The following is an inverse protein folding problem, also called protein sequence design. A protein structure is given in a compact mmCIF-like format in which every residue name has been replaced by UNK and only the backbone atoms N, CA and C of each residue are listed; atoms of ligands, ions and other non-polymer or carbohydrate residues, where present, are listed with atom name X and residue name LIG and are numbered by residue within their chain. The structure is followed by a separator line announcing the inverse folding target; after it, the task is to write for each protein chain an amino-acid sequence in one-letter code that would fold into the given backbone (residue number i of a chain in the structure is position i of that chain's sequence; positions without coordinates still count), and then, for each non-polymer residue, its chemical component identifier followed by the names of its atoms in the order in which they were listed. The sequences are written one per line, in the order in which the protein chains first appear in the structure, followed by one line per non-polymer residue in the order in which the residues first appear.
data_IF_042927834644
#
_entry.id   IF_042927834644
#
_cell.length_a   1.000
_cell.length_b   1.000
_cell.length_c   1.000
_cell.angle_alpha   90.00
_cell.angle_beta   90.00
_cell.angle_gamma   90.00
#
_symmetry.space_group_name_H-M   'P 1'
#
loop_
_entity.id
_entity.type
_entity.pdbx_description
1 polymer ?
#
# COMPACT_ATOMS: atom_id res chain seq x y z
N UNK A 1 -32.43 22.69 29.54
CA UNK A 1 -31.32 22.10 30.35
C UNK A 1 -30.75 20.79 29.86
N UNK A 2 -30.62 21.29 29.27
CA UNK A 2 -29.11 19.98 28.13
C UNK A 2 -28.62 19.85 29.30
N UNK A 3 -28.50 18.25 29.39
CA UNK A 3 -27.78 17.09 30.24
C UNK A 3 -26.43 17.33 29.48
N UNK A 4 -25.57 17.72 29.11
CA UNK A 4 -24.37 17.49 28.48
C UNK A 4 -23.62 16.38 29.36
N UNK A 5 -23.60 14.93 29.01
CA UNK A 5 -22.55 14.32 29.86
C UNK A 5 -21.54 14.12 29.15
N UNK A 6 -20.75 14.70 29.71
CA UNK A 6 -19.35 14.35 29.09
C UNK A 6 -18.41 13.35 28.32
N UNK A 7 -18.74 12.23 28.44
CA UNK A 7 -18.46 10.76 28.00
C UNK A 7 -18.84 10.75 26.99
N UNK A 8 -20.66 10.94 26.56
CA UNK A 8 -20.88 11.03 25.11
C UNK A 8 -20.23 11.81 24.17
N UNK A 9 -19.79 13.23 24.76
CA UNK A 9 -19.19 13.73 23.23
C UNK A 9 -17.98 13.52 22.93
N UNK A 10 -17.04 12.84 23.80
CA UNK A 10 -15.48 12.64 23.72
C UNK A 10 -15.57 11.25 22.85
N UNK A 11 -16.88 10.59 22.68
CA UNK A 11 -17.06 9.18 22.09
C UNK A 11 -17.38 9.52 20.85
N UNK A 12 -18.32 10.39 20.49
CA UNK A 12 -18.61 10.57 19.11
C UNK A 12 -17.36 11.78 18.20
N UNK A 13 -16.84 12.62 19.33
CA UNK A 13 -15.64 13.14 18.73
C UNK A 13 -14.41 12.35 18.03
N UNK A 14 -14.30 10.98 18.09
CA UNK A 14 -13.23 10.40 17.88
C UNK A 14 -13.65 8.93 16.83
N UNK A 15 -14.94 9.06 16.68
CA UNK A 15 -15.21 8.28 15.84
C UNK A 15 -15.70 9.23 14.27
N UNK A 16 -15.84 10.47 14.72
CA UNK A 16 -16.28 11.52 13.39
C UNK A 16 -14.53 11.94 12.91
N UNK A 17 -13.66 11.96 14.06
CA UNK A 17 -12.29 12.29 13.36
C UNK A 17 -12.13 10.91 12.57
N UNK A 18 -12.39 9.57 12.75
CA UNK A 18 -11.81 8.73 11.67
C UNK A 18 -12.63 8.87 10.27
N UNK A 19 -13.83 9.08 10.57
CA UNK A 19 -15.00 9.14 9.73
C UNK A 19 -14.12 10.02 8.75
N UNK A 20 -13.96 11.47 8.84
CA UNK A 20 -13.82 12.71 8.28
C UNK A 20 -12.27 11.87 7.38
N UNK A 21 -11.52 11.39 8.61
CA UNK A 21 -9.81 11.22 7.92
C UNK A 21 -9.85 9.54 6.45
N UNK A 22 -10.87 8.85 6.83
CA UNK A 22 -10.93 7.62 5.97
C UNK A 22 -11.25 8.19 4.46
N UNK A 23 -12.33 9.39 4.80
CA UNK A 23 -13.26 10.22 3.81
C UNK A 23 -11.55 10.54 3.03
N UNK A 24 -11.19 11.58 3.50
CA UNK A 24 -10.24 12.44 3.06
C UNK A 24 -8.97 11.49 2.50
N UNK A 25 -8.70 9.99 2.70
CA UNK A 25 -7.56 9.54 2.30
C UNK A 25 -8.48 8.48 1.22
N UNK A 26 -9.76 8.42 1.11
CA UNK A 26 -10.35 7.87 0.20
C UNK A 26 -10.43 8.75 -1.28
N UNK A 27 -10.79 10.12 -1.03
CA UNK A 27 -10.55 11.42 -1.74
C UNK A 27 -8.99 10.93 -2.52
N UNK A 28 -8.19 11.39 -1.57
CA UNK A 28 -6.47 11.17 -2.48
C UNK A 28 -6.22 9.83 -2.99
N UNK A 29 -6.95 8.78 -2.46
CA UNK A 29 -6.50 7.38 -3.02
C UNK A 29 -7.55 7.19 -4.57
N UNK A 30 -8.47 7.77 -4.47
CA UNK A 30 -9.43 8.07 -5.82
C UNK A 30 -8.80 9.36 -6.81
N UNK A 31 -8.34 9.82 -6.47
CA UNK A 31 -7.23 11.03 -6.93
C UNK A 31 -6.06 10.50 -7.90
N UNK A 32 -5.41 9.73 -6.58
CA UNK A 32 -4.53 9.24 -7.28
C UNK A 32 -4.36 7.71 -8.73
N UNK A 33 -5.37 7.17 -8.32
CA UNK A 33 -6.06 6.56 -9.56
C UNK A 33 -6.53 7.29 -10.31
N UNK A 34 -7.01 7.92 -10.46
CA UNK A 34 -7.46 8.65 -11.74
C UNK A 34 -6.19 9.11 -12.46
N UNK A 35 -5.17 9.76 -11.63
CA UNK A 35 -3.93 10.38 -12.22
C UNK A 35 -2.99 9.39 -12.68
N UNK A 36 -2.90 7.99 -11.84
CA UNK A 36 -2.35 7.09 -12.52
C UNK A 36 -2.94 6.60 -13.53
N UNK A 37 -4.26 6.41 -13.59
CA UNK A 37 -4.53 5.66 -15.33
C UNK A 37 -4.56 6.85 -15.98
N UNK A 38 -4.60 8.07 -16.03
CA UNK A 38 -4.80 8.91 -16.96
C UNK A 38 -3.06 8.79 -17.16
N UNK A 39 -2.19 9.22 -16.42
CA UNK A 39 -0.70 8.68 -16.92
C UNK A 39 -0.71 7.52 -17.46
N UNK A 40 -1.28 6.29 -17.32
CA UNK A 40 -1.30 4.94 -17.93
C UNK A 40 -1.38 5.11 -19.15
N UNK A 41 -3.02 5.65 -19.46
CA UNK A 41 -3.52 5.95 -20.76
C UNK A 41 -2.40 6.78 -21.85
N UNK A 42 -2.50 7.91 -21.18
CA UNK A 42 -1.19 8.86 -22.10
C UNK A 42 0.03 8.43 -22.54
N UNK A 43 0.43 7.79 -22.06
CA UNK A 43 1.52 6.70 -22.41
C UNK A 43 1.06 5.53 -23.21
N UNK A 44 -0.23 5.09 -23.21
CA UNK A 44 -0.54 3.65 -24.35
C UNK A 44 -0.62 4.31 -25.75
N UNK A 45 -0.88 5.77 -26.19
CA UNK A 45 -0.40 6.15 -27.53
C UNK A 45 0.89 5.36 -27.89
N UNK A 46 1.53 5.44 -26.98
CA UNK A 46 3.23 5.43 -27.43
C UNK A 46 3.76 3.56 -27.11
N UNK A 47 2.60 2.95 -27.22
CA UNK A 47 2.74 1.69 -26.65
C UNK A 47 4.00 0.71 -27.35
N UNK A 48 4.53 1.39 -28.61
CA UNK A 48 5.52 -0.12 -29.01
C UNK A 48 6.75 0.68 -28.87
N UNK A 49 7.20 1.34 -27.81
CA UNK A 49 8.50 1.75 -27.66
C UNK A 49 8.66 0.96 -25.98
N UNK A 50 8.33 0.58 -25.14
CA UNK A 50 8.50 0.35 -23.92
C UNK A 50 8.53 -0.77 -23.32
N UNK A 51 9.73 -1.39 -22.73
CA UNK A 51 9.31 -3.14 -21.90
C UNK A 51 8.64 -2.79 -21.10
N UNK A 52 7.14 -3.41 -20.70
CA UNK A 52 6.47 -4.14 -19.87
C UNK A 52 7.14 -3.90 -18.67
N UNK A 53 8.13 -4.11 -18.58
CA UNK A 53 8.90 -4.01 -17.08
C UNK A 53 9.34 -2.88 -16.53
N UNK A 54 9.49 -1.93 -17.29
CA UNK A 54 9.57 -0.09 -16.68
C UNK A 54 8.04 0.24 -16.76
N UNK A 55 6.91 0.03 -17.00
CA UNK A 55 5.96 0.02 -17.31
C UNK A 55 4.82 -0.36 -15.12
N UNK A 56 5.60 -1.55 -14.82
CA UNK A 56 5.32 -1.42 -13.53
C UNK A 56 6.51 -0.67 -12.50
N UNK A 57 7.45 -0.43 -13.12
CA UNK A 57 8.20 0.53 -12.21
C UNK A 57 8.05 2.17 -12.55
N UNK A 58 7.11 2.04 -13.83
CA UNK A 58 6.71 4.16 -13.90
C UNK A 58 5.86 4.61 -13.14
N UNK A 59 6.12 5.98 -13.12
CA UNK A 59 5.68 6.91 -12.33
C UNK A 59 4.30 6.26 -12.16
N UNK A 60 3.26 6.18 -13.17
CA UNK A 60 2.07 5.08 -13.55
C UNK A 60 1.55 4.59 -12.78
N UNK A 61 2.48 2.95 -12.90
CA UNK A 61 2.10 2.12 -12.35
C UNK A 61 2.17 1.96 -10.79
N UNK A 62 3.24 2.96 -10.47
CA UNK A 62 3.66 3.26 -8.87
C UNK A 62 1.88 4.16 -8.35
N UNK A 63 1.74 4.68 -9.19
CA UNK A 63 0.08 5.60 -8.36
C UNK A 63 -0.99 4.90 -9.24
N UNK A 64 -1.08 4.26 -9.68
CA UNK A 64 -2.08 2.99 -9.69
C UNK A 64 -2.47 2.15 -8.61
N UNK A 65 -0.80 1.18 -8.26
CA UNK A 65 -1.05 0.52 -6.92
C UNK A 65 -0.96 0.89 -6.30
N UNK A 66 -0.02 2.11 -5.87
CA UNK A 66 -0.54 2.84 -4.29
C UNK A 66 -2.32 3.85 -4.37
N UNK A 67 -2.64 4.18 -5.31
CA UNK A 67 -3.87 4.41 -4.99
C UNK A 67 -4.97 3.48 -4.76
N UNK A 68 -4.74 1.94 -6.03
CA UNK A 68 -5.59 1.29 -5.42
C UNK A 68 -5.93 0.67 -4.47
N UNK A 69 -4.47 0.78 -3.25
CA UNK A 69 -4.38 0.15 -2.35
C UNK A 69 -5.17 1.35 -1.26
N UNK A 70 -4.58 2.17 -1.81
CA UNK A 70 -5.36 3.47 -0.63
C UNK A 70 -6.78 3.40 -0.72
N UNK A 71 -7.25 3.63 -2.19
CA UNK A 71 -9.05 3.45 -1.99
C UNK A 71 -9.42 2.10 -1.58
N UNK A 72 -9.29 0.83 -1.76
CA UNK A 72 -9.80 -0.10 -1.32
C UNK A 72 -9.91 -0.07 0.53
N UNK A 73 -8.57 0.58 1.25
CA UNK A 73 -8.20 0.30 2.46
C UNK A 73 -9.04 1.34 3.04
N UNK A 74 -9.29 2.62 2.57
CA UNK A 74 -10.25 3.70 2.67
C UNK A 74 -11.98 3.04 2.46
N UNK A 75 -11.82 2.72 1.70
CA UNK A 75 -13.54 1.83 1.30
C UNK A 75 -13.78 1.55 2.90
N UNK A 76 -13.01 -0.01 2.71
CA UNK A 76 -13.37 -0.70 3.80
C UNK A 76 -13.26 -0.02 5.16
N UNK A 77 -12.59 0.87 5.49
CA UNK A 77 -12.55 1.69 6.62
C UNK A 77 -13.94 2.84 6.94
N UNK A 78 -14.42 3.41 5.70
CA UNK A 78 -15.57 3.82 6.03
C UNK A 78 -16.76 2.73 5.80
N UNK A 79 -16.75 1.26 5.87
CA UNK A 79 -18.22 0.37 5.75
C UNK A 79 -17.73 -0.43 6.93
N UNK A 80 -16.39 -0.71 7.54
CA UNK A 80 -16.18 -0.87 8.92
C UNK A 80 -17.50 0.04 10.28
N UNK A 81 -17.14 0.94 9.66
CA UNK A 81 -17.75 2.13 11.17
C UNK A 81 -19.57 2.09 10.82
N UNK A 82 -19.69 1.64 9.42
CA UNK A 82 -21.38 1.66 8.88
C UNK A 82 -21.98 0.78 9.35
N UNK A 83 -21.25 -0.30 9.14
CA UNK A 83 -22.41 -1.45 9.65
C UNK A 83 -21.89 -1.78 11.64
N UNK A 84 -21.63 -1.17 12.10
CA UNK A 84 -21.36 -1.18 13.60
C UNK A 84 -21.02 -2.66 13.88
N UNK A 85 -20.15 -3.49 12.98
CA UNK A 85 -19.96 -5.26 13.21
C UNK A 85 -18.21 -5.19 13.86
N UNK A 86 -18.61 -5.80 15.26
CA UNK A 86 -17.00 -5.65 15.84
C UNK A 86 -16.15 -6.61 14.69
N UNK A 87 -16.48 -7.46 14.13
CA UNK A 87 -15.79 -8.58 13.22
C UNK A 87 -14.72 -8.05 12.25
N UNK A 88 -16.38 -6.82 11.13
CA UNK A 88 -15.69 -6.14 10.52
C UNK A 88 -14.27 -5.36 10.63
N UNK A 89 -14.49 -5.13 11.73
CA UNK A 89 -13.07 -3.83 12.29
C UNK A 89 -12.22 -4.35 12.71
N UNK A 90 -12.09 -5.84 13.41
CA UNK A 90 -10.91 -6.51 13.67
C UNK A 90 -10.37 -7.29 12.76
N UNK A 91 -11.08 -7.43 11.45
CA UNK A 91 -10.63 -7.86 10.76
C UNK A 91 -9.88 -6.86 9.09
N UNK A 92 -10.31 -5.17 9.35
CA UNK A 92 -9.45 -4.36 8.86
C UNK A 92 -8.57 -4.28 9.55
N UNK A 93 -8.41 -3.68 11.40
CA UNK A 93 -7.16 -4.08 11.86
C UNK A 93 -6.05 -4.93 11.62
N UNK A 94 -6.67 -6.14 11.71
CA UNK A 94 -6.04 -7.24 11.31
C UNK A 94 -5.07 -7.27 9.55
N UNK A 95 -6.08 -6.96 8.76
CA UNK A 95 -5.14 -6.73 7.11
C UNK A 95 -4.56 -5.18 7.44
N UNK A 96 -4.50 -3.94 7.88
CA UNK A 96 -3.91 -2.81 7.89
C UNK A 96 -2.18 -3.47 8.53
N UNK A 97 -2.41 -4.25 9.70
CA UNK A 97 -1.37 -4.71 10.40
C UNK A 97 -0.40 -5.84 9.30
N UNK A 98 -0.84 -6.30 8.90
CA UNK A 98 -0.15 -7.27 7.78
C UNK A 98 0.32 -6.27 7.02
N UNK A 99 -0.19 -4.95 5.77
CA UNK A 99 0.18 -4.59 5.34
C UNK A 99 1.35 -3.63 5.36
N UNK A 100 1.49 -2.81 7.31
CA UNK A 100 2.74 -2.39 7.71
C UNK A 100 3.80 -3.63 7.90
N UNK A 101 3.44 -5.00 8.04
CA UNK A 101 4.43 -6.11 8.32
C UNK A 101 5.22 -6.33 7.16
N UNK A 102 4.22 -6.26 5.76
CA UNK A 102 5.26 -6.35 4.74
C UNK A 102 5.79 -4.97 4.28
N UNK A 103 5.15 -3.83 4.17
CA UNK A 103 6.01 -2.93 3.91
C UNK A 103 7.35 -2.66 5.01
N UNK A 104 7.16 -3.08 5.82
CA UNK A 104 8.35 -2.85 6.68
C UNK A 104 9.60 -3.94 6.34
N UNK A 105 8.67 -5.09 5.55
CA UNK A 105 10.14 -6.17 5.65
C UNK A 105 10.50 -5.60 4.13
N UNK A 106 9.83 -5.54 2.98
CA UNK A 106 10.33 -4.84 1.83
C UNK A 106 11.34 -3.93 2.25
N UNK A 107 11.26 -2.92 3.26
CA UNK A 107 11.85 -1.60 3.20
C UNK A 107 13.28 -2.08 3.58
N UNK A 108 13.24 -3.31 4.63
CA UNK A 108 14.32 -3.23 4.96
C UNK A 108 15.34 -4.73 4.37
N UNK A 109 14.84 -5.55 3.26
CA UNK A 109 15.32 -6.38 2.31
C UNK A 109 15.93 -5.14 1.59
N UNK A 110 15.53 -4.19 1.09
CA UNK A 110 15.95 -2.97 -0.12
C UNK A 110 17.25 -2.54 0.82
N UNK A 111 16.91 -2.16 1.92
CA UNK A 111 18.16 -1.45 2.21
C UNK A 111 19.54 -2.45 2.36
N UNK A 112 19.24 -3.61 2.49
CA UNK A 112 20.46 -4.73 2.98
C UNK A 112 20.83 -5.27 1.53
N UNK A 113 19.66 -5.41 0.59
CA UNK A 113 20.08 -6.15 -0.42
C UNK A 113 20.81 -5.01 -1.62
N UNK A 114 20.77 -3.91 -1.36
CA UNK A 114 21.34 -2.78 -2.60
C UNK A 114 22.52 -3.44 -3.07
N UNK A 115 23.78 -3.41 -2.25
CA UNK A 115 25.25 -3.49 -3.21
C UNK A 115 25.30 -4.77 -4.14
N UNK A 116 24.17 -5.94 -3.42
CA UNK A 116 24.03 -7.16 -4.50
C UNK A 116 23.31 -6.91 -5.60
N UNK A 117 22.02 -6.28 -5.66
CA UNK A 117 21.45 -5.96 -6.20
C UNK A 117 21.87 -4.89 -7.45
N UNK A 118 22.86 -3.80 -7.53
CA UNK A 118 23.64 -3.28 -8.30
C UNK A 118 24.70 -4.10 -9.25
N UNK A 119 24.89 -5.70 -8.42
CA UNK A 119 26.08 -6.87 -9.00
C UNK A 119 25.15 -7.58 -9.45
N UNK A 120 23.94 -8.38 -9.30
CA UNK A 120 23.11 -8.81 -10.13
C UNK A 120 22.80 -7.89 -11.26
N UNK A 121 21.98 -6.70 -10.76
CA UNK A 121 21.80 -5.77 -12.19
C UNK A 121 22.76 -6.11 -13.76
N UNK A 122 24.15 -5.68 -13.12
CA UNK A 122 25.37 -5.98 -14.07
C UNK A 122 25.27 -7.00 -14.94
N UNK A 123 25.49 -8.48 -14.06
CA UNK A 123 25.29 -9.53 -14.36
C UNK A 123 24.03 -9.65 -15.83
N UNK A 124 23.38 -9.55 -15.26
CA UNK A 124 21.49 -9.40 -16.30
C UNK A 124 22.25 -9.05 -17.25
N UNK A 125 22.45 -7.73 -17.40
CA UNK A 125 22.85 -6.77 -18.59
C UNK A 125 23.72 -7.22 -19.17
N UNK A 126 25.05 -7.70 -18.73
CA UNK A 126 25.73 -8.67 -19.26
C UNK A 126 25.31 -9.83 -20.14
N UNK A 127 24.19 -10.79 -19.70
CA UNK A 127 23.59 -11.38 -20.41
C UNK A 127 22.90 -11.02 -21.05
N UNK A 128 22.14 -9.92 -21.38
CA UNK A 128 20.94 -9.95 -21.89
C UNK A 128 21.74 -8.60 -23.37
N UNK A 129 22.90 -8.00 -23.61
CA UNK A 129 23.84 -7.66 -24.45
C UNK A 129 24.02 -9.14 -25.59
N UNK A 130 23.88 -10.05 -25.03
CA UNK A 130 24.36 -11.26 -25.71
C UNK A 130 23.23 -11.85 -26.52
N UNK A 131 21.74 -11.54 -26.25
CA UNK A 131 20.37 -12.15 -26.36
C UNK A 131 19.59 -11.04 -27.29
N UNK A 132 19.02 -11.53 -28.65
CA UNK A 132 17.88 -10.65 -29.10
C UNK A 132 16.59 -10.41 -28.76
N UNK A 133 16.24 -11.23 -27.81
CA UNK A 133 15.43 -11.27 -27.09
C UNK A 133 15.16 -11.98 -26.01
N UNK A 134 13.98 -11.41 -24.49
CA UNK A 134 13.79 -12.13 -23.51
C UNK A 134 12.34 -12.35 -23.30
N UNK A 135 11.82 -13.39 -22.86
CA UNK A 135 10.59 -14.20 -22.40
C UNK A 135 10.85 -13.95 -20.92
N UNK A 136 9.77 -12.50 -20.60
CA UNK A 136 9.44 -12.33 -18.78
C UNK A 136 8.87 -13.61 -18.73
N UNK A 137 8.93 -13.50 -17.29
CA UNK A 137 7.76 -14.34 -16.14
C UNK A 137 6.56 -14.12 -16.96
N UNK A 138 6.10 -13.41 -17.61
CA UNK A 138 4.54 -13.51 -18.08
C UNK A 138 4.78 -14.02 -19.62
N UNK A 139 5.74 -14.90 -20.07
CA UNK A 139 5.25 -15.04 -21.64
C UNK A 139 5.94 -13.98 -22.40
N UNK A 140 6.00 -12.85 -22.66
CA UNK A 140 5.93 -12.18 -23.46
C UNK A 140 7.20 -11.23 -23.61
N UNK A 141 7.60 -11.71 -25.14
CA UNK A 141 8.73 -11.67 -25.60
C UNK A 141 9.03 -10.29 -25.89
N UNK A 142 10.47 -9.84 -25.07
CA UNK A 142 10.47 -8.14 -25.77
C UNK A 142 11.71 -8.50 -26.34
N UNK A 143 11.82 -7.30 -27.64
CA UNK A 143 13.09 -7.28 -27.99
C UNK A 143 14.07 -6.74 -27.45
N UNK A 144 15.45 -7.36 -27.04
CA UNK A 144 16.34 -6.06 -26.75
C UNK A 144 16.76 -5.08 -27.43
N UNK A 145 17.12 -5.69 -28.77
CA UNK A 145 17.35 -3.99 -29.40
C UNK A 145 16.73 -2.88 -29.17
N UNK A 146 15.66 -2.57 -29.42
CA UNK A 146 14.85 -1.53 -29.05
C UNK A 146 15.07 -1.30 -28.17
N UNK A 147 15.46 -1.96 -26.98
CA UNK A 147 15.30 -1.41 -25.36
C UNK A 147 17.01 -1.19 -25.45
N UNK A 148 17.98 -1.46 -25.77
CA UNK A 148 19.16 -1.33 -25.53
C UNK A 148 19.35 0.10 -26.58
N UNK A 149 18.95 0.37 -27.66
CA UNK A 149 18.92 1.29 -28.33
C UNK A 149 18.29 2.91 -27.54
N UNK A 150 17.17 2.80 -27.23
CA UNK A 150 16.62 3.34 -25.91
C UNK A 150 17.24 3.48 -24.85
N UNK A 151 17.94 2.75 -24.02
CA UNK A 151 18.67 2.44 -23.08
C UNK A 151 20.02 3.87 -23.41
N UNK A 152 20.44 2.93 -24.16
CA UNK A 152 21.80 4.11 -24.84
C UNK A 152 21.56 5.39 -24.97
N UNK A 153 20.78 6.00 -25.93
CA UNK A 153 20.84 6.92 -25.89
C UNK A 153 19.92 8.01 -25.32
N UNK A 154 18.96 7.61 -24.07
CA UNK A 154 18.10 8.36 -23.12
C UNK A 154 19.79 8.41 -22.31
N UNK A 155 20.58 7.42 -21.62
CA UNK A 155 21.61 7.72 -20.85
C UNK A 155 22.88 8.26 -21.00
N UNK A 156 23.04 8.19 -22.84
CA UNK A 156 24.11 8.55 -23.17
C UNK A 156 24.89 7.78 -22.70
N UNK A 157 25.31 6.54 -22.89
CA UNK A 157 26.12 5.23 -22.73
C UNK A 157 25.77 4.70 -23.87
N UNK A 158 27.19 3.29 -23.84
CA UNK A 158 27.49 2.43 -24.47
C UNK A 158 28.38 0.92 -23.71
N UNK A 159 27.53 -0.40 -24.14
CA UNK A 159 27.64 -1.44 -23.50
C UNK A 159 27.31 -1.42 -22.03
N UNK A 160 27.53 -2.76 -21.44
CA UNK A 160 27.23 -2.91 -20.06
C UNK A 160 28.39 -1.85 -19.09
N UNK A 161 29.30 -2.46 -19.19
CA UNK A 161 30.55 -1.83 -18.54
C UNK A 161 31.43 -0.43 -19.37
N UNK A 162 31.62 -1.06 -20.77
CA UNK A 162 32.35 -0.42 -21.89
C UNK A 162 31.85 -0.77 -23.15
N UNK A 163 31.89 0.11 -24.17
CA UNK A 163 31.79 -0.22 -25.25
C UNK A 163 32.38 -1.70 -26.12
N UNK A 164 33.35 -1.97 -25.78
CA UNK A 164 33.65 -3.38 -25.81
C UNK A 164 33.37 -4.35 -25.87
N UNK A 165 32.26 -4.20 -25.03
CA UNK A 165 31.18 -5.41 -24.68
C UNK A 165 30.11 -6.23 -25.89
N UNK A 166 30.45 -5.14 -26.54
CA UNK A 166 29.27 -5.01 -28.42
C UNK A 166 30.47 -6.03 -29.08
N UNK A 167 31.77 -5.81 -28.82
CA UNK A 167 32.85 -6.30 -29.66
C UNK A 167 32.81 -8.18 -29.72
N UNK A 168 32.39 -9.04 -28.56
CA UNK A 168 31.80 -9.87 -27.92
C UNK A 168 30.25 -10.68 -28.32
N UNK A 169 29.67 -9.65 -28.82
CA UNK A 169 28.05 -10.03 -28.99
C UNK A 169 28.06 -10.77 -30.23
N UNK A 170 26.95 -11.69 -30.01
CA UNK A 170 26.86 -12.71 -31.35
C UNK A 170 26.23 -11.94 -32.70
N UNK A 171 26.07 -10.54 -32.41
CA UNK A 171 25.37 -9.65 -33.41
C UNK A 171 26.12 -9.60 -34.46
N UNK A 172 27.45 -8.98 -34.29
CA UNK A 172 29.12 -8.98 -35.07
C UNK A 172 30.04 -9.82 -34.71
N UNK A 173 30.41 -10.94 -34.91
CA UNK A 173 31.09 -12.29 -34.54
C UNK A 173 32.57 -11.69 -35.50
N UNK A 174 32.68 -10.72 -35.90
CA UNK A 174 33.85 -10.39 -36.40
C UNK A 174 34.19 -8.96 -36.80
N UNK A 175 33.65 -8.17 -36.00
CA UNK A 175 33.54 -6.93 -36.93
C UNK A 175 33.54 -6.10 -35.47
N UNK A 176 34.31 -5.23 -34.90
CA UNK A 176 34.46 -4.07 -33.52
C UNK A 176 33.25 -3.16 -33.91
N UNK A 177 31.94 -3.47 -34.08
CA UNK A 177 30.94 -2.70 -34.17
C UNK A 177 30.08 -2.74 -32.54
N UNK A 178 29.43 -1.35 -33.06
CA UNK A 178 28.50 -1.22 -32.00
C UNK A 178 27.33 -0.72 -32.62
N UNK A 179 26.29 -0.62 -31.36
CA UNK A 179 24.41 0.04 -32.26
C UNK A 179 25.21 1.51 -32.52
N UNK A 180 24.27 2.16 -33.82
CA UNK A 180 24.29 3.39 -33.76
C UNK A 180 23.60 4.02 -33.00
N UNK A 181 22.63 3.79 -31.92
CA UNK A 181 22.56 4.49 -30.28
C UNK A 181 23.87 4.66 -29.45
N UNK A 182 24.85 3.94 -29.69
CA UNK A 182 25.85 4.33 -29.12
C UNK A 182 26.88 5.45 -29.22
N UNK A 183 26.18 6.01 -30.68
CA UNK A 183 27.03 7.36 -31.23
C UNK A 183 26.51 8.59 -30.38
N UNK A 184 27.60 9.08 -30.11
CA UNK A 184 27.32 10.49 -29.63
C UNK A 184 26.97 11.75 -30.35
N UNK A 185 26.14 12.30 -30.67
CA UNK A 185 24.80 13.02 -31.12
C UNK A 185 25.52 14.68 -31.40
N UNK A 186 26.58 15.06 -30.08
CA UNK A 186 27.34 15.67 -29.91
C UNK A 186 28.33 16.35 -30.81
N UNK A 187 29.57 14.83 -30.95
CA UNK A 187 30.22 15.14 -31.07
C UNK A 187 30.30 14.38 -32.98
N UNK A 188 29.70 13.52 -33.10
CA UNK A 188 29.35 13.34 -35.07
C UNK A 188 28.78 14.39 -35.44
N UNK A 189 28.20 15.28 -35.09
CA UNK A 189 27.61 16.25 -36.06
C UNK A 189 28.36 17.50 -36.62
N UNK A 190 30.16 17.10 -36.03
CA UNK A 190 30.95 18.07 -36.65
C UNK A 190 31.33 17.93 -37.68
N UNK A 191 31.06 16.54 -38.94
CA UNK A 191 31.26 16.01 -40.32
C UNK A 191 30.06 16.44 -40.75
N UNK A 192 30.30 16.89 -41.84
CA UNK A 192 29.32 17.41 -42.99
C UNK A 192 28.11 16.22 -43.41
N UNK A 193 27.85 15.46 -42.83
CA UNK A 193 27.05 14.69 -43.01
C UNK A 193 25.96 14.03 -41.30
N UNK A 194 24.42 14.62 -41.92
CA UNK A 194 23.74 14.83 -40.93
C UNK A 194 22.86 13.42 -40.06
N UNK A 195 23.59 12.74 -40.70
CA UNK A 195 23.02 11.16 -40.80
C UNK A 195 23.82 10.18 -39.41
N UNK A 196 22.91 9.58 -38.63
CA UNK A 196 23.31 8.84 -37.44
C UNK A 196 23.33 7.51 -38.05
N UNK A 197 22.61 6.94 -39.26
CA UNK A 197 22.56 6.06 -39.90
C UNK A 197 23.83 5.50 -39.81
N UNK A 198 24.70 3.91 -39.71
CA UNK A 198 25.70 3.55 -39.55
C UNK A 198 26.68 3.99 -38.89
N UNK A 199 26.85 4.88 -37.55
CA UNK A 199 27.64 5.77 -36.94
C UNK A 199 28.54 4.65 -36.61
N UNK A 200 27.42 3.36 -35.93
CA UNK A 200 28.30 2.28 -35.04
C UNK A 200 29.11 1.50 -35.89
N UNK A 201 29.66 1.47 -36.90
CA UNK A 201 29.99 1.01 -37.78
C UNK A 201 31.47 1.66 -38.08
N UNK A 202 31.72 2.91 -37.53
CA UNK A 202 32.54 3.38 -37.76
C UNK A 202 34.23 3.52 -36.90
N UNK A 203 34.53 2.03 -37.24
CA UNK A 203 35.29 1.75 -36.03
C UNK A 203 37.00 2.36 -36.24
N UNK A 204 37.19 3.48 -36.55
CA UNK A 204 38.34 3.96 -37.08
C UNK A 204 38.44 5.57 -36.10
N UNK A 205 36.85 6.00 -35.86
CA UNK A 205 36.94 6.90 -35.14
C UNK A 205 36.12 7.10 -33.27
N UNK A 206 36.57 6.04 -32.51
CA UNK A 206 35.79 5.49 -31.15
C UNK A 206 35.76 6.79 -30.20
N UNK A 207 35.98 8.52 -30.85
CA UNK A 207 35.79 9.73 -29.97
C UNK A 207 34.48 9.69 -30.38
N UNK A 208 33.68 9.27 -31.03
CA UNK A 208 32.60 9.48 -31.69
C UNK A 208 31.43 8.75 -30.40
N UNK A 209 32.06 7.60 -30.06
CA UNK A 209 31.07 7.09 -28.68
C UNK A 209 30.73 7.23 -27.72
N UNK A 210 29.61 6.85 -27.08
CA UNK A 210 29.48 7.36 -25.39
C UNK A 210 30.61 6.15 -25.20
N UNK A 211 31.69 6.81 -24.05
CA UNK A 211 32.59 6.03 -23.33
C UNK A 211 32.31 5.55 -21.97
N UNK A 212 30.61 6.17 -21.55
CA UNK A 212 30.33 5.43 -20.05
C UNK A 212 29.69 4.39 -20.55
N UNK A 213 30.07 3.24 -19.39
CA UNK A 213 29.08 1.58 -19.49
C UNK A 213 27.40 2.19 -19.53
N UNK A 214 26.59 1.33 -19.68
CA UNK A 214 25.27 1.71 -19.38
C UNK A 214 24.79 1.16 -17.68
N UNK A 215 25.79 0.31 -16.96
CA UNK A 215 25.44 -0.40 -16.09
C UNK A 215 25.60 0.81 -14.92
N UNK A 216 26.48 1.70 -14.80
CA UNK A 216 26.74 2.60 -14.00
C UNK A 216 25.44 3.55 -14.04
N UNK A 217 25.61 4.86 -14.92
CA UNK A 217 24.31 5.29 -15.62
C UNK A 217 22.96 4.61 -15.31
N UNK A 218 22.74 3.67 -15.59
CA UNK A 218 21.48 2.60 -15.26
C UNK A 218 21.11 2.82 -13.49
N UNK A 219 22.57 2.17 -13.42
CA UNK A 219 22.26 2.50 -11.51
C UNK A 219 22.11 3.69 -11.15
N UNK A 220 22.74 4.53 -11.29
CA UNK A 220 22.41 5.77 -10.73
C UNK A 220 20.67 6.22 -10.95
N UNK A 221 20.55 5.95 -12.34
CA UNK A 221 19.24 6.36 -12.70
C UNK A 221 17.82 5.58 -11.85
N UNK A 222 18.00 4.31 -12.12
CA UNK A 222 17.27 3.87 -11.01
C UNK A 222 17.55 4.11 -8.97
N UNK A 223 18.83 4.59 -8.61
CA UNK A 223 18.64 4.84 -7.79
C UNK A 223 18.14 6.04 -7.19
N UNK A 224 18.13 7.23 -8.36
CA UNK A 224 16.85 8.51 -8.23
C UNK A 224 15.53 8.22 -8.25
N UNK A 225 15.31 6.77 -8.77
CA UNK A 225 13.91 6.68 -8.70
C UNK A 225 13.27 6.32 -7.75
N UNK A 226 14.21 5.33 -7.66
CA UNK A 226 13.84 4.68 -6.77
C UNK A 226 13.82 5.51 -4.69
N UNK A 227 14.93 6.44 -4.98
CA UNK A 227 14.63 7.54 -3.96
C UNK A 227 13.00 8.19 -3.69
N UNK A 228 12.46 8.21 -4.94
CA UNK A 228 10.91 8.98 -5.38
C UNK A 228 9.78 7.83 -4.55
N UNK A 229 10.47 6.56 -5.32
CA UNK A 229 9.44 5.81 -4.92
C UNK A 229 9.47 5.31 -2.76
N UNK A 230 10.24 5.50 -2.54
CA UNK A 230 11.14 5.23 -0.85
C UNK A 230 10.27 6.49 -0.33
N UNK A 231 10.16 8.07 -0.45
CA UNK A 231 9.30 8.44 -0.43
C UNK A 231 7.90 8.51 -0.19
N UNK A 232 7.43 8.12 -1.39
CA UNK A 232 5.97 7.87 -1.16
C UNK A 232 5.37 6.85 -0.59
N UNK A 233 6.49 5.94 -0.58
CA UNK A 233 5.97 4.54 0.52
C UNK A 233 6.12 4.63 1.49
N UNK A 234 6.85 5.78 2.00
CA UNK A 234 7.08 6.20 3.50
C UNK A 234 5.64 7.13 4.23
N UNK A 235 5.30 8.08 2.83
CA UNK A 235 4.08 8.91 3.58
C UNK A 235 2.88 7.37 3.81
N UNK A 236 2.91 6.73 2.91
CA UNK A 236 2.13 5.58 2.96
C UNK A 236 1.94 5.08 4.24
N UNK A 237 2.97 4.74 4.54
CA UNK A 237 3.14 3.96 5.58
C UNK A 237 2.69 4.67 7.15
N UNK A 238 2.75 6.05 7.11
CA UNK A 238 2.50 6.54 8.46
C UNK A 238 1.25 6.62 8.20
N UNK A 239 1.00 6.74 6.94
CA UNK A 239 -0.77 6.97 7.23
C UNK A 239 -1.67 5.48 7.13
N UNK A 240 -0.73 4.92 6.80
CA UNK A 240 -1.40 3.20 7.61
C UNK A 240 -1.49 3.39 9.16
N UNK A 241 -0.09 3.91 9.70
CA UNK A 241 0.07 4.17 11.44
C UNK A 241 -0.98 4.56 11.84
N UNK A 242 -1.12 5.42 11.00
CA UNK A 242 -2.34 6.52 11.60
C UNK A 242 -3.77 6.11 11.69
N UNK A 243 -4.07 5.85 10.65
CA UNK A 243 -4.97 4.71 10.40
C UNK A 243 -5.34 3.49 11.60
N UNK A 244 -4.52 2.94 11.51
CA UNK A 244 -4.13 1.61 12.69
C UNK A 244 -4.29 2.19 14.39
N UNK A 245 -3.64 3.24 14.53
CA UNK A 245 -3.91 3.83 15.70
C UNK A 245 -5.35 4.51 15.74
N UNK A 246 -6.29 5.38 15.02
CA UNK A 246 -7.29 5.49 15.01
C UNK A 246 -8.18 4.70 14.87
N UNK A 247 -8.29 3.10 14.54
CA UNK A 247 -9.02 1.97 15.04
C UNK A 247 -8.74 1.81 15.95
N UNK A 248 -7.64 1.45 16.57
CA UNK A 248 -7.09 0.50 17.54
C UNK A 248 -8.01 1.76 18.91
N UNK A 249 -7.73 2.95 19.25
CA UNK A 249 -8.54 3.82 19.86
C UNK A 249 -9.84 3.75 19.70
N UNK A 250 -10.64 3.56 18.63
CA UNK A 250 -11.97 3.72 18.54
C UNK A 250 -12.72 1.69 19.05
N UNK A 251 -11.91 1.00 18.93
CA UNK A 251 -11.52 -0.66 19.29
C UNK A 251 -11.49 -0.05 20.90
N UNK A 252 -10.62 0.32 21.67
CA UNK A 252 -10.74 0.43 22.73
C UNK A 252 -11.57 1.16 23.49
N UNK A 253 -11.87 2.02 22.81
CA UNK A 253 -13.84 2.80 23.75
C UNK A 253 -14.35 2.35 23.65
N UNK A 254 -14.98 1.48 22.38
CA UNK A 254 -16.22 0.91 22.15
C UNK A 254 -16.10 -0.46 23.42
N UNK A 255 -14.97 -1.11 23.92
CA UNK A 255 -14.55 -1.89 24.59
C UNK A 255 -14.92 -1.25 25.87
N UNK A 256 -14.33 -0.27 26.37
CA UNK A 256 -14.87 0.50 27.80
C UNK A 256 -16.32 0.87 27.95
N UNK A 257 -16.85 1.16 26.42
CA UNK A 257 -18.15 1.71 26.95
C UNK A 257 -18.81 0.21 27.27
N UNK A 258 -18.95 -0.87 26.35
CA UNK A 258 -19.74 -2.27 26.63
C UNK A 258 -19.38 -2.37 28.02
N UNK A 259 -18.47 -2.95 28.30
CA UNK A 259 -17.97 -2.94 29.70
C UNK A 259 -18.70 -1.87 31.31
N UNK A 260 -19.07 -0.64 30.88
CA UNK A 260 -19.24 0.25 31.88
C UNK A 260 -20.96 0.02 31.59
N UNK A 261 -21.81 -0.54 30.46
CA UNK A 261 -22.58 -0.95 30.43
C UNK A 261 -23.50 -2.21 31.05
N UNK A 262 -21.87 -2.60 31.20
CA UNK A 262 -22.37 -3.90 31.68
C UNK A 262 -22.31 -3.95 33.28
N UNK A 263 -21.26 -3.23 33.57
CA UNK A 263 -21.58 -2.60 34.95
C UNK A 263 -22.81 -1.82 35.68
N UNK A 264 -23.20 -0.86 34.98
CA UNK A 264 -24.46 -0.84 35.06
C UNK A 264 -25.54 -1.57 34.99
N UNK A 265 -25.57 -2.16 34.19
CA UNK A 265 -26.53 -3.16 34.41
C UNK A 265 -26.61 -4.40 35.35
N UNK A 266 -25.36 -5.04 36.11
CA UNK A 266 -25.25 -5.41 37.04
C UNK A 266 -25.61 -4.96 37.94
N UNK A 267 -25.40 -3.51 38.52
CA UNK A 267 -25.81 -2.72 39.50
C UNK A 267 -26.43 -2.80 39.89
N UNK A 268 -27.76 -2.29 38.56
CA UNK A 268 -29.68 -2.11 38.81
C UNK A 268 -30.03 -3.37 38.80
N UNK A 269 -29.32 -4.54 38.44
CA UNK A 269 -29.86 -6.03 38.65
C UNK A 269 -30.03 -6.49 40.44
N UNK A 270 -28.48 -5.94 40.25
CA UNK A 270 -28.30 -6.40 42.40
C UNK A 270 -29.22 -5.58 43.03
N UNK A 271 -29.68 -3.85 42.35
CA UNK A 271 -30.78 -3.26 42.93
C UNK A 271 -32.01 -4.07 43.45
N UNK A 272 -32.78 -4.65 41.82
CA UNK A 272 -33.26 -4.97 41.92
C UNK A 272 -34.41 -5.99 42.67
N UNK A 273 -32.65 -7.23 43.08
CA UNK A 273 -32.76 -8.43 43.75
C UNK A 273 -32.79 -7.61 44.89
N UNK A 274 -32.26 -6.93 45.21
CA UNK A 274 -32.34 -6.13 46.97
C UNK A 274 -33.82 -5.85 47.34
N UNK A 275 -34.23 -5.19 46.20
CA UNK A 275 -35.88 -4.62 46.41
C UNK A 275 -36.73 -5.83 46.44
N UNK A 276 -36.94 -6.40 45.91
CA UNK A 276 -37.87 -7.89 45.79
C UNK A 276 -37.43 -8.93 46.79
N UNK A 277 -36.07 -9.04 47.58
CA UNK A 277 -36.17 -9.62 48.82
C UNK A 277 -36.85 -8.56 49.86
N UNK A 278 -36.72 -7.45 49.93
CA UNK A 278 -36.99 -6.59 50.98
C UNK A 278 -38.76 -6.31 50.90
N UNK A 279 -39.20 -6.18 49.62
CA UNK A 279 -40.45 -6.65 49.16
C UNK A 279 -41.15 -7.86 50.23
N UNK A 280 -40.29 -9.30 49.59
CA UNK A 280 -40.98 -10.32 50.45
C UNK A 280 -40.75 -10.69 51.90
N UNK A 281 -40.23 -10.00 52.26
CA UNK A 281 -39.58 -9.85 54.15
C UNK A 281 -40.48 -9.09 54.61
N UNK A 282 -41.64 -7.96 54.01
CA UNK A 282 -42.67 -7.19 54.52
C UNK A 282 -43.54 -7.67 54.59
N UNK A 283 -43.91 -8.54 53.05
CA UNK A 283 -45.45 -9.48 52.98
C UNK A 283 -45.16 -10.71 53.88
N UNK A 284 -44.31 -11.06 54.33
CA UNK A 284 -44.06 -12.42 55.34
C UNK A 284 -44.69 -11.68 56.78
N UNK A 285 -44.00 -10.13 57.54
CA UNK A 285 -44.29 -9.63 58.40
C UNK A 285 -45.49 -9.64 58.54
N UNK A 286 -46.21 -9.07 57.99
CA UNK A 286 -47.63 -8.65 57.77
C UNK A 286 -48.85 -10.23 58.09
N UNK A 287 -48.24 -11.20 57.51
CA UNK A 287 -48.82 -12.79 57.46
C UNK A 287 -48.78 -12.65 58.63
N UNK A 288 -47.12 -12.89 58.97
CA UNK A 288 -47.80 -12.95 60.52
C UNK A 288 -48.14 -12.59 62.09
N UNK A 289 -48.14 -11.15 61.46
CA UNK A 289 -49.03 -10.23 62.64
C UNK A 289 -50.73 -10.42 62.24
N UNK A 290 -51.44 -11.23 61.22
CA UNK A 290 -52.42 -11.57 61.52
C UNK A 290 -53.01 -12.84 61.44
N UNK A 291 -52.79 -13.49 62.79
CA UNK A 291 -52.90 -14.99 62.91
C UNK A 291 -54.32 -15.31 63.53
N UNK A 292 -55.50 -14.08 63.56
CA UNK A 292 -56.77 -14.16 63.78
C UNK A 292 -57.78 -14.11 62.74
N UNK A 293 -57.39 -14.24 61.46
CA UNK A 293 -58.70 -14.34 60.80
C UNK A 293 -59.00 -15.88 60.02
N UNK A 294 -58.01 -16.86 60.54
CA UNK A 294 -58.13 -18.49 59.99
C UNK A 294 -58.97 -18.88 60.94
N UNK A 295 -58.92 -18.67 62.08
CA UNK A 295 -59.29 -18.86 63.44
C UNK A 295 -61.02 -18.58 63.20
N UNK A 296 -61.62 -17.93 62.88
CA UNK A 296 -62.87 -17.44 63.32
C UNK A 296 -63.90 -18.27 62.37
N UNK A 297 -63.36 -18.75 61.20
CA UNK A 297 -64.30 -19.47 60.22
C UNK A 297 -63.95 -21.08 60.26
N UNK A 298 -63.82 -21.64 61.36
CA UNK A 298 -63.66 -23.08 61.64
C UNK A 298 -64.68 -23.22 62.83
N UNK A 299 -64.79 -22.39 63.81
CA UNK A 299 -65.53 -22.24 65.13
C UNK A 299 -66.89 -21.89 64.60
N UNK A 300 -67.39 -21.33 63.33
CA UNK A 300 -68.82 -20.71 63.27
C UNK A 300 -70.13 -22.21 62.48
N UNK A 301 -69.00 -23.13 61.63
CA UNK A 301 -70.05 -24.84 61.23
C UNK A 301 -70.16 -25.28 61.95
N UNK A 302 -69.86 -25.23 63.34
CA UNK A 302 -70.44 -26.59 64.58
C UNK A 302 -71.22 -25.94 65.67
N UNK A 303 -72.14 -24.85 65.20
CA UNK A 303 -73.25 -24.60 66.26
C UNK A 303 -74.62 -24.60 65.39
N UNK A 304 -75.46 -25.57 64.62
CA UNK A 304 -76.66 -25.26 64.48
C UNK A 304 -76.86 -27.06 64.09
#
# INVERSE_FOLDING_TARGET
MHICIPGLQNEQKHLIVFYITNIIFLAFGAASLVVGLWLYLSRNDFIELTPASYSALSAAGLCVFTGTSIFIISLIGFFAVGWRNKYLLYSFVAFVALLIFIHGATRITGLFHNENAKEHLRLDLLRNINTTHVVTKIGKQIQLKFTWDHLQSELKCCGVDSLSDWFYSVQWPSNKFVPDSCCDTEKHFNDDDHSIENCGKMADQPEIFYQDGCHKKFSEYLSHHVILVNWVTSLLLIAEIAVLTASVVVILQTRKNEHGKNLRNNRRQQIDIANEELRMHELDRIGDANPDFEASDMVSMNSR
#
